data_IF_177027913760
#
_entry.id   IF_177027913760
#
_cell.length_a   1.000
_cell.length_b   1.000
_cell.length_c   1.000
_cell.angle_alpha   90.00
_cell.angle_beta   90.00
_cell.angle_gamma   90.00
#
_symmetry.space_group_name_H-M   'P 1'
#
loop_
_entity.id
_entity.type
_entity.pdbx_description
1 polymer ?
#
# COMPACT_ATOMS: atom_id res chain seq x y z
N UNK A 1 44.16 -24.37 36.16
CA UNK A 1 43.05 -24.17 36.00
C UNK A 1 42.80 -23.50 35.00
N UNK A 2 42.14 -22.95 34.03
CA UNK A 2 40.55 -24.17 34.37
C UNK A 2 40.03 -24.03 32.31
N UNK A 3 39.73 -25.33 32.58
CA UNK A 3 39.22 -25.68 30.95
C UNK A 3 37.81 -25.21 31.08
N UNK A 4 36.84 -24.74 30.40
CA UNK A 4 35.31 -25.07 30.29
C UNK A 4 34.59 -25.60 29.35
N UNK A 5 33.87 -27.17 29.60
CA UNK A 5 33.95 -27.92 28.85
C UNK A 5 32.41 -28.16 28.47
N UNK A 6 31.38 -26.89 28.14
CA UNK A 6 30.21 -27.01 27.20
C UNK A 6 29.93 -25.72 26.60
N UNK A 7 30.38 -26.35 25.01
CA UNK A 7 29.89 -25.61 24.16
C UNK A 7 28.43 -25.98 23.70
N UNK A 8 27.26 -25.29 24.06
CA UNK A 8 25.99 -25.47 24.03
C UNK A 8 25.39 -24.47 22.64
N UNK A 9 25.43 -24.93 21.35
CA UNK A 9 24.99 -24.34 19.90
C UNK A 9 24.18 -23.54 20.40
N UNK A 10 24.49 -21.71 20.38
CA UNK A 10 22.89 -20.76 20.67
C UNK A 10 22.25 -21.13 19.43
N UNK A 11 21.28 -21.71 19.47
CA UNK A 11 20.18 -21.70 18.88
C UNK A 11 19.81 -20.21 18.00
N UNK A 12 19.52 -20.34 16.98
CA UNK A 12 19.31 -19.19 16.14
C UNK A 12 17.91 -18.08 16.74
N UNK A 13 17.81 -17.04 17.17
CA UNK A 13 17.24 -15.81 17.62
C UNK A 13 16.14 -15.86 16.85
N UNK A 14 14.95 -16.55 16.89
CA UNK A 14 13.30 -16.36 16.20
C UNK A 14 13.31 -14.78 16.26
N UNK A 15 13.25 -14.11 15.25
CA UNK A 15 12.83 -13.18 14.88
C UNK A 15 11.98 -13.47 14.39
N UNK A 16 10.62 -12.21 14.97
CA UNK A 16 9.20 -12.37 14.29
C UNK A 16 7.75 -13.36 14.68
N UNK A 17 8.63 -14.99 15.22
CA UNK A 17 7.68 -15.84 16.37
C UNK A 17 6.88 -15.23 17.31
N UNK A 18 8.03 -14.65 17.90
CA UNK A 18 7.32 -13.89 19.36
C UNK A 18 6.05 -13.12 19.14
N UNK A 19 5.98 -12.76 17.89
CA UNK A 19 4.44 -11.36 18.56
C UNK A 19 3.45 -12.22 18.79
N UNK A 20 3.02 -13.35 17.58
CA UNK A 20 1.75 -13.92 17.67
C UNK A 20 1.89 -15.01 18.98
N UNK A 21 2.90 -15.51 19.24
CA UNK A 21 2.82 -16.76 20.44
C UNK A 21 2.96 -15.77 21.38
N UNK A 22 3.47 -14.52 21.59
CA UNK A 22 3.17 -13.85 22.83
C UNK A 22 1.66 -13.23 23.27
N UNK A 23 0.61 -12.89 22.08
CA UNK A 23 -0.48 -12.67 22.31
C UNK A 23 -1.44 -14.22 22.46
N UNK A 24 -1.17 -15.15 21.91
CA UNK A 24 -1.67 -16.26 22.02
C UNK A 24 -1.81 -16.94 23.24
N UNK A 25 -0.89 -16.85 23.73
CA UNK A 25 -0.48 -17.00 25.19
C UNK A 25 -0.35 -16.34 25.98
N UNK A 26 -0.91 -15.29 25.84
CA UNK A 26 -1.09 -14.15 27.26
C UNK A 26 -2.08 -14.45 27.75
N UNK A 27 -2.32 -14.47 29.55
CA UNK A 27 -3.49 -14.96 29.91
C UNK A 27 -4.45 -13.82 30.13
N UNK A 28 -3.95 -12.65 29.98
CA UNK A 28 -4.73 -11.22 29.96
C UNK A 28 -5.10 -10.83 28.52
N UNK A 29 -5.03 -11.67 27.72
CA UNK A 29 -5.75 -11.22 26.40
C UNK A 29 -7.22 -12.05 26.22
N UNK A 30 -7.93 -10.61 25.99
CA UNK A 30 -9.65 -11.00 25.80
C UNK A 30 -9.53 -12.22 24.85
N UNK A 31 -10.64 -13.27 24.65
CA UNK A 31 -10.56 -14.09 23.58
C UNK A 31 -10.68 -13.49 22.21
N UNK A 32 -11.42 -11.85 22.21
CA UNK A 32 -11.43 -11.30 20.57
C UNK A 32 -10.11 -11.43 19.98
N UNK A 33 -9.46 -10.62 20.86
CA UNK A 33 -7.96 -10.30 20.22
C UNK A 33 -7.08 -12.34 19.99
N UNK A 34 -7.46 -12.87 21.16
CA UNK A 34 -6.60 -14.26 21.15
C UNK A 34 -7.02 -14.94 19.66
N UNK A 35 -8.14 -15.05 19.62
CA UNK A 35 -8.76 -15.75 18.48
C UNK A 35 -8.10 -15.26 17.17
N UNK A 36 -8.27 -13.95 16.93
CA UNK A 36 -7.57 -12.83 16.21
C UNK A 36 -6.24 -13.70 15.33
N UNK A 37 -5.55 -13.34 16.74
CA UNK A 37 -3.92 -13.99 16.39
C UNK A 37 -3.72 -15.43 15.51
N UNK A 38 -5.05 -16.32 16.55
CA UNK A 38 -5.02 -17.76 16.26
C UNK A 38 -5.37 -17.57 14.38
N UNK A 39 -5.95 -17.42 14.08
CA UNK A 39 -7.16 -17.24 12.89
C UNK A 39 -6.05 -16.35 11.68
N UNK A 40 -5.19 -15.51 12.09
CA UNK A 40 -3.87 -15.05 11.22
C UNK A 40 -2.81 -15.58 10.98
N UNK A 41 -2.32 -16.05 12.33
CA UNK A 41 -0.94 -16.85 12.49
C UNK A 41 -1.53 -18.52 11.57
N UNK A 42 -3.05 -18.80 11.61
CA UNK A 42 -3.11 -20.30 10.92
C UNK A 42 -3.41 -19.80 9.39
N UNK A 43 -3.13 -18.64 8.66
CA UNK A 43 -3.40 -17.67 7.40
C UNK A 43 -2.49 -17.64 6.80
N UNK A 44 -1.19 -16.80 7.86
CA UNK A 44 -0.06 -17.11 7.65
C UNK A 44 0.48 -18.56 7.21
N UNK A 45 0.39 -19.45 7.89
CA UNK A 45 0.82 -20.85 7.58
C UNK A 45 0.32 -21.50 6.49
N UNK A 46 -1.09 -21.08 6.19
CA UNK A 46 -1.93 -21.69 4.75
C UNK A 46 -1.49 -21.29 3.85
N UNK A 47 -1.09 -19.99 3.65
CA UNK A 47 -0.19 -19.18 2.59
C UNK A 47 1.15 -19.65 2.38
N UNK A 48 2.00 -20.32 3.03
CA UNK A 48 3.15 -20.57 3.07
C UNK A 48 2.87 -21.88 2.56
N UNK A 49 1.81 -22.91 3.17
CA UNK A 49 1.53 -24.10 2.47
C UNK A 49 1.45 -24.48 1.23
N UNK A 50 0.46 -23.40 0.63
CA UNK A 50 0.35 -23.15 -0.54
C UNK A 50 1.34 -23.31 -1.81
N UNK A 51 1.86 -22.02 -1.07
CA UNK A 51 3.63 -21.48 -2.25
C UNK A 51 4.13 -23.02 -2.12
N UNK A 52 4.66 -24.02 -0.92
CA UNK A 52 5.14 -24.90 -0.68
C UNK A 52 4.49 -26.21 -2.16
N UNK A 53 3.00 -26.03 -2.43
CA UNK A 53 2.65 -27.02 -3.23
C UNK A 53 2.68 -26.79 -4.32
N UNK A 54 3.12 -25.47 -4.75
CA UNK A 54 3.58 -24.54 -5.89
C UNK A 54 1.84 -23.94 -6.54
N UNK A 55 0.87 -23.85 -5.47
CA UNK A 55 -0.59 -23.20 -5.65
C UNK A 55 -0.55 -21.62 -5.71
N UNK A 56 0.79 -21.05 -6.19
CA UNK A 56 1.08 -19.77 -5.90
C UNK A 56 -0.08 -18.58 -5.91
N UNK A 57 -0.84 -19.11 -7.29
CA UNK A 57 -1.86 -18.17 -7.67
C UNK A 57 -3.52 -18.03 -6.62
N UNK A 58 -3.41 -18.89 -5.27
CA UNK A 58 -4.15 -18.86 -4.52
C UNK A 58 -3.61 -18.10 -3.15
N UNK A 59 -2.14 -18.36 -3.20
CA UNK A 59 -1.75 -17.94 -2.17
C UNK A 59 -1.51 -16.26 -2.16
N UNK A 60 -1.34 -15.56 -3.58
CA UNK A 60 -1.31 -14.60 -3.75
C UNK A 60 -2.39 -13.55 -3.65
N UNK A 61 -3.79 -14.52 -3.36
CA UNK A 61 -4.87 -13.59 -2.94
C UNK A 61 -4.83 -12.96 -1.47
N UNK A 62 -4.01 -13.83 -0.65
CA UNK A 62 -3.95 -12.86 0.64
C UNK A 62 -3.72 -11.20 0.44
N UNK A 63 -2.50 -11.24 -0.55
CA UNK A 63 -2.06 -10.31 -0.34
C UNK A 63 -2.87 -9.06 -1.21
N UNK A 64 -4.01 -9.32 -1.52
CA UNK A 64 -5.39 -8.61 -2.06
C UNK A 64 -6.43 -7.90 -0.68
N UNK A 65 -5.89 -8.72 0.88
CA UNK A 65 -6.72 -8.48 1.75
C UNK A 65 -6.08 -7.57 2.62
N UNK A 66 -7.12 -6.52 2.78
CA UNK A 66 -6.76 -5.13 3.70
C UNK A 66 -6.55 -5.84 4.75
N UNK A 67 -7.79 -6.31 5.36
CA UNK A 67 -8.17 -6.66 6.78
C UNK A 67 -8.75 -7.95 7.25
N UNK A 68 -8.02 -8.32 8.42
CA UNK A 68 -8.45 -9.84 8.91
C UNK A 68 -8.97 -9.70 10.60
N UNK A 69 -9.99 -10.15 10.33
CA UNK A 69 -11.01 -10.08 12.02
C UNK A 69 -11.89 -11.75 11.83
N UNK A 70 -11.46 -12.47 13.09
CA UNK A 70 -12.12 -13.06 13.84
C UNK A 70 -13.54 -12.13 14.36
N UNK A 71 -14.85 -12.89 14.36
CA UNK A 71 -15.69 -12.56 14.52
C UNK A 71 -16.63 -13.38 15.35
N UNK A 72 -17.06 -13.63 16.45
CA UNK A 72 -17.65 -14.71 17.30
C UNK A 72 -19.28 -14.02 16.26
N UNK A 73 -20.19 -15.21 15.64
CA UNK A 73 -21.86 -15.18 15.25
C UNK A 73 -22.37 -15.81 16.11
N UNK A 74 -22.98 -15.11 17.04
CA UNK A 74 -23.99 -15.63 17.90
C UNK A 74 -25.18 -16.44 17.27
N UNK A 75 -25.28 -16.06 16.27
CA UNK A 75 -26.51 -16.93 15.49
C UNK A 75 -26.25 -18.42 15.16
N UNK A 76 -25.18 -18.75 14.84
CA UNK A 76 -24.69 -19.78 14.55
C UNK A 76 -23.65 -20.54 15.66
N UNK A 77 -23.48 -19.18 16.92
CA UNK A 77 -22.73 -20.13 17.86
C UNK A 77 -21.37 -20.45 17.53
N UNK A 78 -20.38 -20.03 16.43
CA UNK A 78 -19.38 -20.19 16.03
C UNK A 78 -18.71 -19.00 15.47
N UNK A 79 -17.00 -19.02 14.90
CA UNK A 79 -16.10 -18.12 14.86
C UNK A 79 -15.82 -17.78 12.96
N UNK A 80 -16.47 -17.03 12.80
CA UNK A 80 -15.74 -16.56 11.31
C UNK A 80 -14.84 -15.56 11.45
N UNK A 81 -14.05 -15.48 10.39
CA UNK A 81 -12.31 -15.47 10.13
C UNK A 81 -12.46 -14.66 9.05
N UNK A 82 -12.94 -13.50 9.13
CA UNK A 82 -13.01 -12.26 7.91
C UNK A 82 -11.97 -12.06 6.85
N UNK A 83 -11.91 -11.76 5.80
CA UNK A 83 -10.85 -11.03 4.90
C UNK A 83 -11.99 -9.70 4.20
N UNK A 84 -11.64 -9.06 4.67
CA UNK A 84 -11.90 -7.47 3.87
C UNK A 84 -10.97 -7.64 2.98
N UNK A 85 -11.93 -6.87 1.92
CA UNK A 85 -11.06 -6.72 0.68
C UNK A 85 -11.94 -5.44 -0.12
N UNK A 86 -11.26 -4.96 -1.05
CA UNK A 86 -12.06 -3.95 -1.58
C UNK A 86 -12.62 -4.25 -2.81
N UNK A 87 -14.01 -3.59 -2.80
CA UNK A 87 -15.03 -3.92 -4.31
C UNK A 87 -14.13 -4.50 -5.45
N UNK A 88 -13.43 -3.48 -5.81
CA UNK A 88 -12.26 -3.49 -6.79
C UNK A 88 -12.13 -5.51 -6.71
N UNK A 89 -11.36 -5.42 -6.24
CA UNK A 89 -10.67 -7.23 -5.93
C UNK A 89 -12.09 -8.39 -5.36
N UNK A 90 -12.58 -8.07 -4.96
CA UNK A 90 -14.24 -9.03 -4.87
C UNK A 90 -13.87 -10.19 -5.74
N UNK A 91 -14.30 -9.64 -6.86
CA UNK A 91 -14.22 -10.79 -8.29
C UNK A 91 -13.26 -12.15 -8.05
N UNK A 92 -11.82 -11.48 -7.39
CA UNK A 92 -10.27 -12.89 -7.04
C UNK A 92 -10.59 -13.39 -6.33
N UNK A 93 -11.88 -12.91 -5.25
CA UNK A 93 -12.34 -14.39 -3.87
C UNK A 93 -13.17 -15.06 -4.40
N UNK A 94 -13.27 -15.44 -6.28
CA UNK A 94 -14.33 -15.97 -6.36
C UNK A 94 -13.67 -17.61 -6.64
N UNK A 95 -15.06 -18.58 -6.55
CA UNK A 95 -14.42 -20.28 -7.25
C UNK A 95 -13.27 -20.46 -7.03
N UNK A 96 -12.18 -21.17 -7.57
CA UNK A 96 -11.35 -22.14 -6.92
C UNK A 96 -9.92 -22.04 -6.64
N UNK A 97 -9.38 -20.29 -6.57
CA UNK A 97 -8.36 -20.32 -5.94
C UNK A 97 -9.31 -19.99 -4.49
N UNK A 98 -9.89 -19.39 -3.27
CA UNK A 98 -10.53 -19.19 -2.99
C UNK A 98 -10.97 -20.63 -2.06
N UNK A 99 -11.40 -21.56 -2.93
CA UNK A 99 -11.40 -23.12 -2.22
C UNK A 99 -10.40 -23.39 -1.69
N UNK A 100 -8.94 -23.46 -2.63
CA UNK A 100 -7.56 -24.08 -2.22
C UNK A 100 -7.17 -23.07 -1.15
N UNK A 101 -7.45 -21.82 -0.79
CA UNK A 101 -7.27 -20.73 0.48
C UNK A 101 -7.85 -21.89 1.73
N UNK A 102 -8.83 -22.22 1.07
CA UNK A 102 -10.29 -22.43 2.42
C UNK A 102 -9.32 -23.60 3.00
N UNK A 103 -9.13 -24.69 2.30
CA UNK A 103 -8.84 -25.77 2.49
C UNK A 103 -7.29 -26.12 3.06
N UNK A 104 -6.63 -25.24 2.22
CA UNK A 104 -4.96 -24.93 2.93
C UNK A 104 -5.46 -25.02 4.35
N UNK A 105 -6.42 -23.34 4.69
CA UNK A 105 -6.30 -22.59 6.12
C UNK A 105 -7.10 -24.00 6.88
N UNK A 106 -8.05 -24.82 6.53
CA UNK A 106 -8.89 -25.61 7.39
C UNK A 106 -8.04 -26.38 7.78
N UNK A 107 -7.07 -27.06 6.62
CA UNK A 107 -5.77 -27.92 7.41
C UNK A 107 -4.84 -27.61 8.06
N UNK A 108 -4.62 -26.13 7.96
CA UNK A 108 -3.57 -25.91 9.33
C UNK A 108 -4.19 -25.55 10.58
N UNK A 109 -5.82 -25.08 10.59
CA UNK A 109 -6.24 -24.92 12.28
C UNK A 109 -6.44 -26.49 12.47
N UNK A 110 -6.56 -27.61 12.02
CA UNK A 110 -6.88 -28.90 12.57
C UNK A 110 -5.68 -28.81 13.12
N UNK A 111 -4.56 -28.81 12.18
CA UNK A 111 -2.73 -29.23 12.64
C UNK A 111 -2.34 -28.51 13.55
N UNK A 112 -2.69 -27.47 14.19
CA UNK A 112 -2.15 -26.69 15.21
C UNK A 112 -3.14 -26.05 16.54
N UNK A 113 -4.32 -27.21 16.46
CA UNK A 113 -5.34 -27.34 17.11
C UNK A 113 -5.96 -26.26 17.46
N UNK A 114 -6.01 -25.43 16.63
CA UNK A 114 -6.90 -24.12 16.85
C UNK A 114 -8.51 -24.54 16.92
N UNK A 115 -9.21 -23.45 17.02
CA UNK A 115 -10.74 -23.32 16.60
C UNK A 115 -11.38 -23.69 15.49
N UNK A 116 -12.09 -23.91 14.81
CA UNK A 116 -12.47 -23.56 13.48
C UNK A 116 -12.86 -22.09 13.29
N UNK A 117 -12.57 -21.64 11.90
CA UNK A 117 -12.87 -20.87 12.05
C UNK A 117 -13.35 -20.51 10.93
N UNK A 118 -14.60 -20.25 9.98
CA UNK A 118 -15.13 -20.08 9.05
C UNK A 118 -14.45 -19.08 7.96
N UNK A 119 -13.20 -19.85 7.45
CA UNK A 119 -12.59 -18.84 6.15
C UNK A 119 -13.92 -17.87 5.70
N UNK A 120 -14.02 -16.61 5.37
CA UNK A 120 -15.38 -15.69 5.03
C UNK A 120 -14.26 -14.39 4.23
N UNK A 121 -14.85 -13.76 3.37
CA UNK A 121 -14.56 -12.78 2.55
C UNK A 121 -15.65 -11.90 2.16
N UNK A 122 -15.43 -10.51 2.45
CA UNK A 122 -16.68 -9.37 2.61
C UNK A 122 -16.06 -8.42 2.09
N UNK A 123 -16.77 -7.49 1.54
CA UNK A 123 -15.98 -6.15 0.92
C UNK A 123 -16.10 -4.71 2.42
N UNK A 124 -15.43 -4.15 2.38
CA UNK A 124 -14.77 -3.51 3.44
C UNK A 124 -16.77 -2.50 3.24
N UNK A 125 -17.00 -1.90 4.12
CA UNK A 125 -18.18 -0.97 4.24
C UNK A 125 -17.95 0.17 4.11
N UNK A 126 -17.99 1.20 3.48
CA UNK A 126 -17.57 2.09 3.56
C UNK A 126 -18.22 2.79 4.67
N UNK A 127 -17.15 4.24 4.88
CA UNK A 127 -17.55 4.95 6.05
C UNK A 127 -18.67 6.04 5.66
N UNK A 128 -19.95 6.23 6.27
CA UNK A 128 -21.20 6.79 5.66
C UNK A 128 -21.31 7.99 6.71
N UNK A 129 -20.97 8.89 6.76
CA UNK A 129 -21.22 10.36 6.98
C UNK A 129 -22.33 10.81 7.62
N UNK A 130 -23.03 12.20 8.67
CA UNK A 130 -24.22 12.58 8.11
C UNK A 130 -24.15 13.26 7.54
N UNK A 131 -25.10 13.33 6.16
CA UNK A 131 -25.26 14.04 4.58
C UNK A 131 -25.15 13.10 3.96
N UNK A 132 -24.85 11.70 3.97
CA UNK A 132 -24.57 10.80 3.20
C UNK A 132 -25.61 10.97 1.66
N UNK A 133 -27.40 10.92 2.37
CA UNK A 133 -28.36 11.00 0.91
C UNK A 133 -27.75 12.47 0.08
N UNK A 134 -27.28 13.60 0.89
CA UNK A 134 -26.81 14.59 -0.35
C UNK A 134 -25.51 14.16 -1.04
N UNK A 135 -24.32 13.82 -0.82
CA UNK A 135 -23.58 13.08 -0.97
C UNK A 135 -23.64 12.15 -2.00
N UNK A 136 -24.54 11.32 -1.49
CA UNK A 136 -25.13 9.82 -2.75
C UNK A 136 -25.69 11.08 -4.02
N UNK A 137 -26.71 11.87 -3.61
CA UNK A 137 -27.45 12.55 -4.79
C UNK A 137 -26.24 13.11 -5.44
N UNK A 138 -25.18 14.02 -5.23
CA UNK A 138 -24.66 14.71 -5.96
C UNK A 138 -23.42 13.72 -6.55
N UNK A 139 -22.88 12.13 -5.93
CA UNK A 139 -22.00 11.46 -7.13
C UNK A 139 -22.93 10.50 -7.70
N UNK A 140 -24.27 10.69 -8.08
CA UNK A 140 -25.37 9.88 -8.97
C UNK A 140 -25.85 10.84 -9.76
N UNK A 141 -26.07 12.19 -9.48
CA UNK A 141 -26.75 13.66 -10.52
C UNK A 141 -25.44 14.36 -11.72
N UNK A 142 -24.16 14.42 -10.69
CA UNK A 142 -22.99 14.50 -11.43
C UNK A 142 -22.43 13.73 -12.44
N UNK A 143 -21.82 14.42 -13.56
CA UNK A 143 -21.88 13.33 -14.55
C UNK A 143 -20.53 13.51 -14.53
N UNK A 144 -19.89 13.76 -13.57
CA UNK A 144 -18.34 12.89 -12.66
C UNK A 144 -18.48 12.42 -11.96
N UNK A 145 -17.88 10.94 -12.21
CA UNK A 145 -17.61 9.74 -11.01
C UNK A 145 -16.84 10.55 -10.36
N UNK A 146 -16.87 9.87 -8.91
CA UNK A 146 -16.37 11.05 -7.74
C UNK A 146 -14.91 10.50 -7.71
N UNK A 147 -14.12 10.78 -8.06
CA UNK A 147 -12.73 10.20 -7.55
C UNK A 147 -12.33 10.22 -6.09
N UNK A 148 -11.92 9.26 -5.17
CA UNK A 148 -11.73 8.95 -4.06
C UNK A 148 -10.46 10.75 -3.45
N UNK A 149 -10.80 11.30 -3.13
CA UNK A 149 -10.36 12.52 -2.86
C UNK A 149 -10.61 13.59 -2.10
N UNK A 150 -10.34 13.55 -1.00
CA UNK A 150 -10.79 14.86 0.07
C UNK A 150 -10.46 14.42 1.63
N UNK A 151 -10.74 13.11 2.05
CA UNK A 151 -10.11 12.45 3.43
C UNK A 151 -9.66 10.84 3.36
N UNK A 152 -8.68 10.82 3.16
CA UNK A 152 -8.31 9.44 3.31
C UNK A 152 -7.91 9.27 4.45
N UNK A 153 -8.84 8.76 5.46
CA UNK A 153 -9.04 7.67 6.67
C UNK A 153 -8.75 6.29 6.21
N UNK A 154 -7.11 6.67 5.79
CA UNK A 154 -6.28 5.48 5.82
C UNK A 154 -6.53 4.58 6.94
N UNK A 155 -7.28 3.55 7.06
CA UNK A 155 -7.37 2.36 8.29
C UNK A 155 -6.52 1.76 9.19
N UNK A 156 -5.33 1.77 7.71
CA UNK A 156 -3.90 0.71 7.56
C UNK A 156 -2.71 1.72 7.52
N UNK A 157 -1.85 1.99 8.14
CA UNK A 157 -0.32 2.47 7.91
C UNK A 157 0.21 1.84 6.52
N UNK A 158 0.20 3.44 5.38
CA UNK A 158 0.62 3.15 4.56
C UNK A 158 1.79 1.88 3.89
N UNK A 159 1.88 1.20 3.21
CA UNK A 159 2.06 0.11 3.18
C UNK A 159 4.14 0.40 3.31
N UNK A 160 4.61 1.41 1.64
CA UNK A 160 5.27 2.55 1.96
C UNK A 160 5.11 3.94 2.35
N UNK A 161 6.00 4.00 3.68
CA UNK A 161 6.26 5.02 4.14
C UNK A 161 7.52 5.63 4.42
N UNK A 162 8.03 6.78 4.57
CA UNK A 162 9.28 7.38 4.92
C UNK A 162 9.27 9.40 5.38
N UNK A 163 9.67 9.02 6.57
CA UNK A 163 9.39 10.60 7.02
C UNK A 163 7.85 11.16 6.98
N UNK A 164 7.15 10.41 7.16
CA UNK A 164 5.70 10.63 7.82
C UNK A 164 5.06 11.02 6.57
N UNK A 165 5.58 10.77 5.52
CA UNK A 165 5.07 10.50 4.14
C UNK A 165 4.46 9.68 3.34
N UNK A 166 3.38 9.50 2.81
CA UNK A 166 2.96 7.83 2.35
C UNK A 166 3.16 8.10 0.66
N UNK A 167 3.28 6.81 0.13
CA UNK A 167 3.30 6.54 -1.33
C UNK A 167 2.43 5.59 -1.65
N UNK A 168 2.22 5.39 -2.88
CA UNK A 168 1.21 4.17 -3.29
C UNK A 168 1.96 2.57 -3.59
N UNK A 169 3.21 2.77 -3.86
CA UNK A 169 4.43 2.06 -4.61
C UNK A 169 5.86 1.83 -3.80
N UNK A 170 6.37 1.00 -4.13
CA UNK A 170 8.14 1.16 -3.89
C UNK A 170 8.74 2.10 -4.89
N UNK A 171 8.34 2.34 -6.15
CA UNK A 171 9.11 3.70 -7.14
C UNK A 171 9.16 5.05 -6.81
N UNK A 172 7.68 5.34 -6.47
CA UNK A 172 7.70 6.62 -5.50
C UNK A 172 8.34 6.49 -4.31
N UNK A 173 8.30 6.20 -3.92
CA UNK A 173 9.41 5.90 -2.46
C UNK A 173 10.85 6.16 -2.51
N UNK A 174 11.10 4.97 -3.74
CA UNK A 174 12.75 5.09 -4.48
C UNK A 174 12.45 6.63 -5.05
N UNK A 175 11.99 7.03 -5.48
CA UNK A 175 11.94 8.64 -6.58
C UNK A 175 12.33 9.54 -4.96
N UNK A 176 11.55 9.35 -4.04
CA UNK A 176 11.58 10.03 -2.71
C UNK A 176 12.56 10.50 -2.55
N UNK A 177 13.51 8.76 -2.02
CA UNK A 177 14.31 8.71 -1.35
C UNK A 177 15.59 9.24 -1.96
N UNK A 178 15.34 9.38 -3.35
CA UNK A 178 16.78 9.86 -4.14
C UNK A 178 16.52 11.83 -4.64
N UNK A 179 15.68 11.87 -4.21
CA UNK A 179 15.43 13.13 -4.36
C UNK A 179 15.71 14.05 -3.29
N UNK A 180 15.60 13.54 -1.94
CA UNK A 180 16.16 13.80 -0.80
C UNK A 180 17.74 13.45 -0.62
N UNK A 181 17.92 12.61 -0.65
CA UNK A 181 19.58 12.28 -1.31
C UNK A 181 20.20 13.55 -1.86
N UNK A 182 19.75 13.94 -2.74
CA UNK A 182 20.14 15.25 -3.84
C UNK A 182 19.84 16.30 -3.23
N UNK A 183 18.71 16.82 -1.94
CA UNK A 183 19.12 17.78 -1.40
C UNK A 183 19.74 17.84 -0.31
N UNK A 184 20.19 16.67 0.63
CA UNK A 184 20.87 16.33 1.80
C UNK A 184 22.71 16.89 1.25
N UNK A 185 22.99 15.97 -0.13
CA UNK A 185 24.24 16.24 -0.11
C UNK A 185 24.84 16.92 -1.30
N UNK A 186 23.95 17.18 -1.95
CA UNK A 186 24.31 17.56 -3.50
C UNK A 186 24.02 18.96 -3.77
N UNK A 187 23.33 19.55 -3.05
CA UNK A 187 22.55 21.05 -3.27
C UNK A 187 23.73 21.82 -2.40
N UNK A 188 23.65 22.72 -2.49
CA UNK A 188 24.30 24.51 -1.64
C UNK A 188 23.47 24.21 -0.28
N UNK A 189 23.48 24.77 0.54
CA UNK A 189 23.27 24.53 2.12
C UNK A 189 21.73 25.74 2.21
N UNK A 190 22.20 26.83 1.43
CA UNK A 190 20.90 28.13 0.76
C UNK A 190 20.31 27.39 0.25
N UNK A 191 20.46 26.37 -0.65
CA UNK A 191 19.19 25.77 -1.20
C UNK A 191 18.35 24.58 -0.54
N UNK A 192 17.02 24.59 -1.14
CA UNK A 192 16.62 23.41 -1.00
C UNK A 192 15.17 22.86 -2.03
N UNK A 193 14.63 21.59 -1.57
CA UNK A 193 13.71 21.10 -2.58
C UNK A 193 12.44 20.90 -1.87
N UNK A 194 11.18 21.35 -1.88
CA UNK A 194 10.17 20.93 -1.74
C UNK A 194 9.54 19.64 -2.20
N UNK A 195 9.59 19.18 -1.53
CA UNK A 195 9.14 17.44 -2.15
C UNK A 195 7.90 16.83 -1.55
N UNK A 196 6.91 17.12 -2.37
CA UNK A 196 5.13 16.72 -1.57
C UNK A 196 4.72 15.85 -3.00
N UNK A 197 5.18 14.55 -2.42
CA UNK A 197 4.05 13.05 -2.61
C UNK A 197 2.86 13.09 -3.05
N UNK A 198 1.99 12.91 -3.52
CA UNK A 198 0.55 12.45 -4.01
C UNK A 198 -0.23 13.92 -3.60
N UNK A 199 0.36 14.66 -4.09
CA UNK A 199 -0.21 16.74 -4.07
C UNK A 199 -1.76 16.49 -4.85
N UNK A 200 -2.49 16.38 -4.50
CA UNK A 200 -3.90 16.46 -4.69
C UNK A 200 -4.01 17.63 -4.96
N UNK A 201 -4.28 18.20 -6.39
CA UNK A 201 -4.73 19.58 -6.86
C UNK A 201 -5.79 19.67 -7.79
N UNK A 202 -7.11 20.45 -7.67
CA UNK A 202 -7.69 20.96 -8.61
C UNK A 202 -7.39 22.36 -9.71
N UNK A 203 -7.46 21.49 -10.83
CA UNK A 203 -7.73 22.65 -12.20
C UNK A 203 -9.25 22.50 -12.86
N UNK A 204 -9.65 23.75 -13.58
CA UNK A 204 -10.83 24.07 -14.34
C UNK A 204 -11.37 22.21 -14.57
N UNK A 205 -12.55 21.64 -14.55
CA UNK A 205 -12.63 20.55 -14.78
C UNK A 205 -12.40 19.20 -14.39
N UNK A 206 -11.27 19.21 -13.95
CA UNK A 206 -10.57 18.36 -12.98
C UNK A 206 -10.34 18.12 -11.56
N UNK A 207 -9.90 17.02 -11.11
CA UNK A 207 -8.86 17.13 -10.07
C UNK A 207 -8.28 16.18 -10.09
N UNK A 208 -6.76 16.14 -9.53
CA UNK A 208 -5.55 15.12 -10.06
C UNK A 208 -4.90 15.04 -9.37
N UNK A 209 -4.12 14.24 -8.64
CA UNK A 209 -2.68 13.87 -8.28
C UNK A 209 -1.64 13.40 -8.92
N UNK A 210 -0.48 14.41 -9.19
CA UNK A 210 0.43 14.10 -9.61
C UNK A 210 1.25 12.82 -8.14
N UNK A 211 1.92 12.30 -8.91
CA UNK A 211 3.40 11.13 -8.00
C UNK A 211 3.29 12.19 -7.50
N UNK A 212 4.56 13.21 -7.86
CA UNK A 212 5.15 14.61 -7.03
C UNK A 212 4.68 15.94 -7.38
N UNK A 213 4.71 16.73 -6.97
CA UNK A 213 4.38 18.09 -6.85
C UNK A 213 6.02 17.96 -6.15
N UNK A 214 7.14 19.38 -6.64
CA UNK A 214 8.18 19.92 -6.23
C UNK A 214 8.30 21.14 -6.47
N UNK A 215 8.93 22.12 -5.54
CA UNK A 215 9.41 23.11 -5.24
C UNK A 215 10.93 23.32 -5.24
N UNK A 216 11.44 24.32 -6.22
CA UNK A 216 12.55 24.75 -6.19
C UNK A 216 12.57 25.68 -6.71
N UNK A 217 14.02 26.65 -6.17
CA UNK A 217 13.80 28.15 -6.86
C UNK A 217 13.03 28.78 -6.87
N UNK A 218 11.90 28.81 -6.31
CA UNK A 218 10.51 29.72 -6.36
C UNK A 218 9.69 29.29 -7.13
N UNK A 219 9.71 27.80 -8.05
CA UNK A 219 9.19 27.37 -8.91
C UNK A 219 8.16 26.49 -8.46
N UNK A 220 7.41 25.64 -8.74
CA UNK A 220 6.73 24.55 -9.04
C UNK A 220 6.96 23.33 -10.30
N UNK A 221 6.92 22.07 -10.07
CA UNK A 221 7.13 21.27 -10.49
C UNK A 221 6.75 19.60 -11.14
N UNK A 222 6.19 19.31 -11.61
CA UNK A 222 5.79 17.65 -11.58
C UNK A 222 6.24 16.92 -12.01
N UNK A 223 6.60 15.91 -11.23
CA UNK A 223 7.08 14.52 -11.91
C UNK A 223 6.06 13.44 -11.46
N UNK A 224 5.72 12.72 -13.12
CA UNK A 224 5.10 11.22 -12.80
C UNK A 224 6.38 9.91 -13.24
N UNK A 225 5.40 9.02 -12.60
CA UNK A 225 6.00 8.01 -13.14
C UNK A 225 5.39 7.13 -13.76
N UNK A 226 6.11 6.83 -15.44
CA UNK A 226 5.23 6.11 -15.91
C UNK A 226 5.59 4.75 -16.49
N UNK A 227 4.25 3.97 -15.96
CA UNK A 227 4.56 2.56 -16.66
C UNK A 227 4.77 2.20 -17.59
N UNK A 228 5.02 0.97 -18.44
CA UNK A 228 5.53 0.32 -19.87
C UNK A 228 4.41 0.31 -20.66
N UNK A 229 2.80 0.65 -19.84
CA UNK A 229 1.80 0.03 -20.81
C UNK A 229 0.86 1.41 -21.54
N UNK A 230 1.29 2.78 -21.17
CA UNK A 230 0.54 3.76 -21.42
C UNK A 230 0.40 4.49 -23.35
N UNK A 231 0.62 3.44 -24.10
CA UNK A 231 0.59 3.48 -25.68
C UNK A 231 -0.77 4.60 -25.56
N UNK A 232 -1.80 4.33 -25.36
CA UNK A 232 -2.77 4.98 -25.35
C UNK A 232 -3.53 6.53 -25.49
N UNK A 233 -2.73 7.52 -24.52
CA UNK A 233 -3.46 8.45 -24.13
C UNK A 233 -2.37 9.88 -24.47
N UNK A 234 -1.16 9.73 -25.29
CA UNK A 234 -0.81 11.10 -25.56
C UNK A 234 -1.68 11.88 -25.54
N UNK A 235 -2.98 12.50 -25.93
CA UNK A 235 -3.28 13.36 -26.51
C UNK A 235 -3.87 14.18 -25.07
N UNK A 236 -4.85 13.21 -24.30
CA UNK A 236 -5.01 13.23 -23.34
C UNK A 236 -3.83 13.74 -21.70
N UNK A 237 -3.01 13.26 -22.53
CA UNK A 237 -1.39 13.90 -21.12
C UNK A 237 -1.35 15.11 -21.39
N UNK A 238 -0.99 15.71 -23.08
CA UNK A 238 -0.65 17.10 -23.46
C UNK A 238 -1.83 17.82 -22.84
N UNK A 239 -2.94 17.55 -23.06
CA UNK A 239 -4.12 18.46 -22.49
C UNK A 239 -3.75 18.64 -20.86
N UNK A 240 -3.27 17.63 -20.41
CA UNK A 240 -3.07 17.56 -19.29
C UNK A 240 -1.87 18.60 -18.20
N UNK A 241 -0.95 18.55 -19.04
CA UNK A 241 0.25 18.97 -19.09
C UNK A 241 0.26 20.47 -19.16
N UNK A 242 -0.53 21.17 -20.07
CA UNK A 242 -1.09 22.27 -20.63
C UNK A 242 -1.71 23.02 -19.26
N UNK A 243 -2.80 22.43 -18.92
CA UNK A 243 -3.21 22.63 -17.77
C UNK A 243 -2.93 23.05 -16.36
N UNK A 244 -2.05 22.17 -16.18
CA UNK A 244 -1.02 22.49 -14.81
C UNK A 244 -0.04 24.01 -14.94
N UNK A 245 0.51 23.71 -16.21
CA UNK A 245 1.11 25.08 -17.03
C UNK A 245 0.44 26.36 -16.67
N UNK A 246 -0.83 26.46 -17.70
CA UNK A 246 -1.42 27.35 -17.03
C UNK A 246 -2.02 27.33 -15.88
N UNK A 247 -1.55 26.77 -14.99
CA UNK A 247 -1.75 27.02 -13.21
C UNK A 247 -0.72 27.12 -12.72
N UNK A 248 0.17 27.33 -13.34
CA UNK A 248 1.47 28.06 -12.89
C UNK A 248 2.23 27.00 -12.68
N UNK A 249 2.33 25.73 -13.08
CA UNK A 249 3.60 24.73 -13.33
C UNK A 249 4.45 24.68 -14.11
N UNK A 250 5.61 25.44 -13.40
CA UNK A 250 6.83 25.66 -14.53
C UNK A 250 7.21 24.07 -15.83
N UNK A 251 6.86 22.79 -14.97
CA UNK A 251 7.59 21.93 -15.44
C UNK A 251 6.64 20.49 -14.97
N UNK A 252 6.30 19.76 -16.10
CA UNK A 252 5.68 18.38 -16.10
C UNK A 252 6.84 17.09 -16.54
N UNK A 253 7.70 16.54 -15.56
CA UNK A 253 8.40 14.88 -16.09
C UNK A 253 8.27 14.05 -15.84
N UNK A 254 8.47 12.95 -16.60
CA UNK A 254 8.16 11.78 -16.79
C UNK A 254 9.28 11.11 -16.57
N UNK A 255 9.29 10.07 -15.57
CA UNK A 255 10.16 9.24 -14.86
C UNK A 255 9.86 8.11 -15.86
N UNK A 256 10.60 6.90 -16.55
CA UNK A 256 10.01 5.96 -16.97
C UNK A 256 10.53 4.84 -16.05
N UNK A 257 9.64 3.79 -15.86
CA UNK A 257 9.60 2.67 -14.58
C UNK A 257 11.36 1.98 -14.82
N UNK A 258 11.87 1.92 -15.73
CA UNK A 258 13.16 1.44 -16.34
C UNK A 258 14.39 2.11 -15.29
N UNK A 259 14.18 3.42 -15.25
CA UNK A 259 15.01 4.66 -14.68
C UNK A 259 14.85 4.35 -13.42
N UNK A 260 13.80 4.19 -12.34
CA UNK A 260 13.58 3.85 -11.18
C UNK A 260 14.04 2.74 -10.66
N UNK A 261 14.71 1.81 -11.28
CA UNK A 261 15.01 0.29 -11.05
C UNK A 261 17.11 0.46 -11.39
N UNK A 262 17.37 1.15 -11.67
CA UNK A 262 18.69 1.96 -12.12
C UNK A 262 19.23 3.37 -11.45
N UNK A 263 19.83 3.26 -9.67
CA UNK A 263 20.22 4.49 -9.19
C UNK A 263 20.97 5.79 -10.06
N UNK A 264 21.41 5.09 -11.25
CA UNK A 264 22.40 6.12 -11.97
C UNK A 264 21.32 6.65 -12.51
N UNK A 265 20.31 6.19 -13.61
CA UNK A 265 19.56 7.27 -14.48
C UNK A 265 18.54 7.59 -13.88
N UNK A 266 17.93 7.08 -12.44
CA UNK A 266 17.22 8.18 -11.48
C UNK A 266 17.86 9.39 -11.33
N UNK A 267 19.24 8.99 -10.71
CA UNK A 267 20.02 10.76 -10.26
C UNK A 267 20.10 11.24 -11.89
N UNK A 268 20.36 11.17 -12.74
CA UNK A 268 20.40 11.48 -13.96
C UNK A 268 19.18 12.24 -14.36
N UNK A 269 18.19 11.52 -14.67
CA UNK A 269 16.85 12.29 -14.80
C UNK A 269 16.53 13.39 -13.70
N UNK A 270 16.45 13.16 -12.51
CA UNK A 270 16.33 13.95 -11.66
C UNK A 270 17.17 15.02 -11.66
N UNK A 271 17.93 15.14 -11.41
CA UNK A 271 18.76 16.53 -11.84
C UNK A 271 18.75 17.28 -12.84
N UNK A 272 18.00 16.34 -14.27
CA UNK A 272 18.23 17.31 -15.35
C UNK A 272 16.75 17.94 -15.04
N UNK A 273 15.65 17.23 -14.27
CA UNK A 273 14.18 17.94 -13.83
C UNK A 273 14.61 18.64 -13.28
N UNK A 274 15.24 18.94 -12.14
CA UNK A 274 15.60 20.33 -11.02
C UNK A 274 16.78 21.11 -11.93
N UNK A 275 17.22 20.84 -12.63
CA UNK A 275 18.03 21.56 -13.66
C UNK A 275 17.17 22.81 -14.27
N UNK A 276 16.21 22.14 -14.88
CA UNK A 276 14.68 22.27 -16.03
C UNK A 276 14.24 23.43 -14.84
N UNK A 277 13.80 22.57 -13.69
CA UNK A 277 12.64 23.46 -13.03
C UNK A 277 13.24 24.92 -12.67
N UNK A 278 14.80 24.95 -12.34
CA UNK A 278 15.56 26.70 -12.05
C UNK A 278 15.68 27.14 -12.76
N UNK A 279 15.85 26.13 -14.33
CA UNK A 279 16.06 27.35 -15.06
C UNK A 279 15.23 27.87 -16.14
N UNK A 280 14.12 27.51 -16.28
CA UNK A 280 12.68 27.75 -16.65
C UNK A 280 12.15 28.73 -17.14
N UNK A 281 12.68 30.17 -17.90
CA UNK A 281 12.44 31.26 -17.63
C UNK A 281 11.71 31.80 -19.01
#
# INVERSE_FOLDING_TARGET
>A
MTTDPWGSPQQPTGSESSAFGDVINDPFADTDTRYNAMADLALGHAVMLLVQRGERAAAELVLDVDKTIAQYDERYQDWDFWLEVTSAQRSRFEGPLLDKLREAYVEVCQRLQYPEFNLMVREIMPEVGPGWREQLREQLTSPRRPTNQGRQVRLQPPKFREDYLAFTNQGEQTVYQALRQIQEKDLPRESTIGIYPLAGGRVPGRTWEPDFLVTYKGRAGVLEIDGPHHNGRRAMDTTRDHLLMDAGIAFVDRIPVEAVDDPSELNAVLRRFLRRLGDAS
#
